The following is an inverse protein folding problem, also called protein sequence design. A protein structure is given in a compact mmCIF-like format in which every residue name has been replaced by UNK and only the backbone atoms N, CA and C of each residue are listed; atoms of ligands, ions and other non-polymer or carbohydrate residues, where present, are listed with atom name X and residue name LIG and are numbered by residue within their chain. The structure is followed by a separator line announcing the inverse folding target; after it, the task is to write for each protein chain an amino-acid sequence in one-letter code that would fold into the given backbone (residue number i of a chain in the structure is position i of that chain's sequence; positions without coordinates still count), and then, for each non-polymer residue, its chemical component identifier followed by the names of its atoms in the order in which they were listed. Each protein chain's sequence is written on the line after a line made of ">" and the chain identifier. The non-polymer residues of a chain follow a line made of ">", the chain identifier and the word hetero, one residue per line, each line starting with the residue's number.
data_IF_314538967403
#
_entry.id   IF_314538967403
#
_cell.length_a   1.000
_cell.length_b   1.000
_cell.length_c   1.000
_cell.angle_alpha   90.00
_cell.angle_beta   90.00
_cell.angle_gamma   90.00
#
_symmetry.space_group_name_H-M   'P 1'
#
loop_
_entity.id
_entity.type
_entity.pdbx_description
1 polymer ?
#
# COMPACT_ATOMS: atom_id res chain seq x y z
N UNK A 1 -15.71 15.16 2.10
CA UNK A 1 -15.56 14.70 3.69
C UNK A 1 -14.78 13.96 4.18
N UNK A 2 -14.18 13.44 4.60
CA UNK A 2 -14.03 11.42 5.05
C UNK A 2 -15.00 10.99 4.62
N UNK A 3 -15.33 9.51 4.16
CA UNK A 3 -16.37 8.59 4.84
C UNK A 3 -17.11 8.55 6.17
N UNK A 4 -18.12 8.37 6.49
CA UNK A 4 -18.49 8.14 7.87
C UNK A 4 -17.36 7.14 8.47
N UNK A 5 -17.18 7.22 9.43
CA UNK A 5 -16.01 5.67 10.16
C UNK A 5 -17.17 4.38 10.23
N UNK A 6 -18.58 4.71 10.19
CA UNK A 6 -19.34 3.38 10.48
C UNK A 6 -19.30 2.84 8.92
N UNK A 7 -19.08 3.49 7.50
CA UNK A 7 -19.32 2.68 6.25
C UNK A 7 -17.88 1.96 6.10
N UNK A 8 -16.69 2.71 7.37
CA UNK A 8 -15.38 2.00 7.10
C UNK A 8 -15.59 0.45 7.82
N UNK A 9 -16.42 1.03 8.94
CA UNK A 9 -16.42 -0.56 9.77
C UNK A 9 -17.32 -1.41 9.31
N UNK A 10 -18.15 -1.09 8.29
CA UNK A 10 -19.01 -2.02 7.60
C UNK A 10 -18.18 -3.13 6.43
N UNK A 11 -17.15 -1.59 5.42
CA UNK A 11 -16.46 -2.71 4.78
C UNK A 11 -15.47 -3.32 4.96
N UNK A 12 -15.26 -3.45 6.59
CA UNK A 12 -14.02 -4.78 7.43
C UNK A 12 -14.98 -5.69 7.68
N UNK A 13 -16.48 -5.51 7.75
CA UNK A 13 -17.09 -6.27 8.01
C UNK A 13 -17.66 -7.37 6.86
N UNK A 14 -17.98 -6.54 5.78
CA UNK A 14 -18.36 -7.07 4.63
C UNK A 14 -17.55 -8.02 4.21
N UNK A 15 -16.42 -7.59 3.91
CA UNK A 15 -15.06 -8.68 3.32
C UNK A 15 -14.94 -9.77 4.36
N UNK A 16 -14.81 -9.49 5.96
CA UNK A 16 -14.71 -10.81 6.59
C UNK A 16 -16.17 -11.69 6.25
N UNK A 17 -16.87 -11.66 5.87
CA UNK A 17 -18.05 -12.14 5.95
C UNK A 17 -17.98 -12.96 4.38
N UNK A 18 -17.52 -12.38 3.20
CA UNK A 18 -17.03 -12.30 2.21
C UNK A 18 -16.32 -13.89 2.33
N UNK A 19 -15.46 -13.78 3.54
CA UNK A 19 -14.51 -14.67 3.47
C UNK A 19 -14.67 -16.35 4.25
N UNK A 20 -15.73 -16.04 4.58
CA UNK A 20 -16.27 -17.07 5.97
C UNK A 20 -16.95 -18.42 5.13
N UNK A 21 -17.24 -17.90 3.97
CA UNK A 21 -18.01 -19.51 2.89
C UNK A 21 -16.86 -19.88 2.30
N UNK A 22 -15.78 -19.27 2.10
CA UNK A 22 -14.73 -19.55 1.22
C UNK A 22 -13.85 -21.04 1.60
N UNK A 23 -13.20 -21.72 0.49
CA UNK A 23 -12.43 -22.62 1.29
C UNK A 23 -10.85 -22.34 1.66
N UNK A 24 -9.92 -22.96 1.96
CA UNK A 24 -8.98 -22.25 2.43
C UNK A 24 -7.99 -21.37 1.49
N UNK A 25 -8.09 -22.36 0.38
CA UNK A 25 -7.69 -21.39 -0.88
C UNK A 25 -8.13 -20.47 -1.16
N UNK A 26 -9.54 -20.31 -1.22
CA UNK A 26 -10.41 -19.16 -1.90
C UNK A 26 -10.14 -17.96 -0.89
N UNK A 27 -10.33 -18.31 0.38
CA UNK A 27 -10.07 -16.90 1.39
C UNK A 27 -8.79 -16.67 1.06
N UNK A 28 -7.51 -17.44 1.18
CA UNK A 28 -6.07 -16.70 0.74
C UNK A 28 -6.11 -16.11 -0.47
N UNK A 29 -6.62 -16.33 -1.67
CA UNK A 29 -6.47 -15.80 -3.14
C UNK A 29 -7.45 -14.57 -2.87
N UNK A 30 -8.32 -14.87 -2.47
CA UNK A 30 -9.76 -13.45 -2.34
C UNK A 30 -9.17 -12.58 -1.36
N UNK A 31 -8.54 -13.03 -0.42
CA UNK A 31 -7.71 -11.41 1.11
C UNK A 31 -6.75 -11.10 0.27
N UNK A 32 -6.01 -11.58 -0.36
CA UNK A 32 -4.63 -11.15 -1.04
C UNK A 32 -5.12 -9.94 -2.08
N UNK A 33 -5.88 -11.04 -3.09
CA UNK A 33 -6.88 -9.65 -4.01
C UNK A 33 -7.05 -8.32 -3.34
N UNK A 34 -8.04 -8.55 -2.18
CA UNK A 34 -8.72 -7.25 -1.59
C UNK A 34 -7.67 -6.81 -0.96
N UNK A 35 -6.84 -6.88 -0.33
CA UNK A 35 -5.45 -6.08 0.66
C UNK A 35 -5.08 -5.44 -0.95
N UNK A 36 -4.77 -5.97 -2.02
CA UNK A 36 -3.96 -5.46 -2.86
C UNK A 36 -5.08 -4.37 -3.40
N UNK A 37 -6.05 -4.45 -3.77
CA UNK A 37 -6.89 -3.57 -4.76
C UNK A 37 -7.01 -1.91 -3.36
N UNK A 38 -6.86 -2.17 -2.30
CA UNK A 38 -6.67 -1.18 -1.47
C UNK A 38 -5.75 -0.88 -1.29
N UNK A 39 -4.66 -1.54 -1.42
CA UNK A 39 -3.59 -0.28 -1.65
C UNK A 39 -3.80 -0.01 -3.15
N UNK A 40 -3.96 -0.62 -4.41
CA UNK A 40 -4.22 0.77 -4.95
C UNK A 40 -5.30 2.15 -4.63
N UNK A 41 -6.57 1.82 -4.51
CA UNK A 41 -7.18 2.79 -3.92
C UNK A 41 -6.46 4.08 -2.79
N UNK A 42 -5.93 2.85 -1.85
CA UNK A 42 -4.55 4.26 -0.97
C UNK A 42 -3.82 5.12 -2.32
N UNK A 43 -3.64 4.73 -2.86
CA UNK A 43 -2.34 5.48 -3.85
C UNK A 43 -2.97 6.27 -4.76
N UNK A 44 -4.05 5.50 -5.12
CA UNK A 44 -5.48 6.76 -5.97
C UNK A 44 -5.69 7.66 -5.32
N UNK A 45 -5.92 7.61 -4.32
CA UNK A 45 -6.34 8.54 -3.34
C UNK A 45 -5.48 9.63 -2.93
N UNK A 46 -4.36 9.26 -2.81
CA UNK A 46 -3.06 10.20 -2.12
C UNK A 46 -2.52 11.15 -3.65
N UNK A 47 -2.00 10.16 -4.59
CA UNK A 47 -1.22 11.07 -5.56
C UNK A 47 -2.00 11.98 -6.20
N UNK A 48 -1.16 12.74 -6.70
CA UNK A 48 -2.07 14.15 -7.69
C UNK A 48 -2.85 13.36 -8.90
N UNK A 49 -3.36 14.75 -8.68
CA UNK A 49 -5.04 14.56 -9.79
C UNK A 49 -4.69 14.33 -11.04
N UNK A 50 -3.27 13.74 -11.48
CA UNK A 50 -3.48 13.82 -12.77
C UNK A 50 -3.85 12.00 -13.72
N UNK A 51 -4.91 11.64 -13.98
CA UNK A 51 -5.99 10.73 -14.06
C UNK A 51 -4.89 9.68 -15.42
N UNK A 52 -4.19 10.73 -16.54
CA UNK A 52 -3.50 9.62 -17.04
C UNK A 52 -2.47 9.13 -16.43
N UNK A 53 -1.37 9.69 -15.69
CA UNK A 53 -0.71 9.17 -14.81
C UNK A 53 -0.82 7.97 -13.59
N UNK A 54 -1.69 8.41 -13.23
CA UNK A 54 -2.04 7.33 -12.30
C UNK A 54 -2.36 6.63 -13.03
N UNK A 55 -2.93 6.26 -13.86
CA UNK A 55 -3.44 5.13 -14.79
C UNK A 55 -2.19 4.42 -15.30
N UNK A 56 -1.40 5.10 -15.97
CA UNK A 56 -0.28 4.36 -16.28
C UNK A 56 0.76 4.12 -15.15
N UNK A 57 1.28 4.92 -13.90
CA UNK A 57 1.79 3.82 -12.59
C UNK A 57 0.79 2.29 -12.10
N UNK A 58 -0.29 2.34 -12.07
CA UNK A 58 -0.70 1.36 -11.52
C UNK A 58 -1.00 0.49 -12.19
N UNK A 59 -1.12 0.88 -13.65
CA UNK A 59 -0.73 -0.32 -14.75
C UNK A 59 -0.18 -1.49 -14.31
N UNK A 60 -0.63 -2.97 -14.76
CA UNK A 60 0.39 -4.36 -14.43
C UNK A 60 1.76 -3.99 -15.21
N UNK A 61 2.26 -3.31 -15.71
CA UNK A 61 4.01 -2.83 -16.25
C UNK A 61 4.12 -1.63 -15.54
N UNK A 62 3.23 -0.82 -14.82
CA UNK A 62 3.68 -0.06 -14.87
C UNK A 62 4.22 0.07 -13.12
N UNK A 63 5.03 1.26 -12.67
CA UNK A 63 5.64 1.38 -11.40
C UNK A 63 5.08 0.91 -9.90
N UNK A 64 3.86 0.92 -9.78
CA UNK A 64 3.11 -0.42 -8.75
C UNK A 64 2.22 -0.79 -9.52
N UNK A 65 2.77 -1.36 -10.54
CA UNK A 65 1.79 -2.49 -10.92
C UNK A 65 1.71 -3.71 -10.37
N UNK A 66 2.75 -4.11 -9.49
CA UNK A 66 2.51 -5.49 -8.90
C UNK A 66 2.12 -4.89 -7.07
N UNK A 67 1.93 -6.11 -6.58
CA UNK A 67 1.40 -6.22 -4.90
C UNK A 67 2.55 -6.17 -4.31
N UNK A 68 3.55 -6.61 -4.78
CA UNK A 68 4.89 -6.12 -3.62
C UNK A 68 5.32 -4.80 -4.06
N UNK A 69 5.47 -3.96 -5.31
CA UNK A 69 6.05 -2.73 -5.31
C UNK A 69 5.16 -1.80 -4.63
N UNK A 70 3.39 -1.76 -4.71
CA UNK A 70 2.47 -1.21 -3.92
C UNK A 70 2.74 -1.91 -2.54
N UNK A 71 3.05 -2.43 -1.71
CA UNK A 71 3.46 -3.07 -0.63
C UNK A 71 4.63 -2.25 0.23
N UNK A 72 5.53 -2.62 -0.52
CA UNK A 72 7.12 -1.33 -0.48
C UNK A 72 6.79 -0.01 -0.38
N UNK A 73 6.09 0.33 -1.62
CA UNK A 73 6.50 1.75 -1.64
C UNK A 73 5.66 2.13 -0.69
N UNK A 74 4.40 1.71 -0.12
CA UNK A 74 3.73 1.77 0.98
C UNK A 74 4.22 2.28 2.06
N UNK A 75 5.13 1.10 2.60
CA UNK A 75 6.20 1.13 3.38
C UNK A 75 6.82 2.59 3.48
N UNK A 76 7.48 2.50 2.09
CA UNK A 76 8.53 3.77 2.21
C UNK A 76 7.90 5.21 2.00
N UNK A 77 7.13 5.31 1.49
CA UNK A 77 6.52 6.57 1.90
C UNK A 77 5.60 6.54 2.87
N UNK A 78 6.02 5.59 3.91
CA UNK A 78 5.00 5.57 5.71
C UNK A 78 4.01 5.83 5.20
N UNK A 79 3.44 5.40 4.36
CA UNK A 79 1.91 4.84 4.54
C UNK A 79 1.37 3.86 6.10
N UNK A 80 2.14 2.77 5.73
CA UNK A 80 2.06 1.65 6.32
C UNK A 80 3.22 1.39 7.40
N UNK A 81 2.84 0.89 8.58
CA UNK A 81 3.70 0.82 9.35
C UNK A 81 4.95 -0.74 8.83
N UNK A 82 5.93 -0.82 9.56
CA UNK A 82 6.70 -2.50 9.41
C UNK A 82 6.09 -3.77 9.95
N UNK A 83 5.52 -3.42 10.66
CA UNK A 83 4.83 -4.57 10.88
C UNK A 83 4.04 -5.16 9.77
N UNK A 84 3.28 -3.65 9.38
CA UNK A 84 1.59 -4.23 8.70
C UNK A 84 2.82 -4.76 7.11
N UNK A 85 3.48 -3.49 7.04
CA UNK A 85 4.56 -4.27 5.25
C UNK A 85 5.06 -5.90 5.65
N UNK A 86 5.64 -6.01 6.74
CA UNK A 86 5.98 -7.67 6.64
C UNK A 86 4.91 -8.66 6.71
N UNK A 87 3.56 -8.22 7.09
CA UNK A 87 2.38 -9.34 7.13
C UNK A 87 1.49 -9.04 6.01
N UNK A 88 1.89 -8.35 4.88
CA UNK A 88 1.31 -7.81 3.74
C UNK A 88 2.39 -9.03 1.95
N UNK A 89 3.62 -8.99 2.75
CA UNK A 89 4.33 -9.94 2.30
C UNK A 89 4.25 -11.34 2.71
N UNK A 90 3.68 -11.42 4.21
CA UNK A 90 3.33 -13.05 4.40
C UNK A 90 2.12 -13.24 3.70
N UNK A 91 1.34 -12.96 3.55
CA UNK A 91 0.01 -12.70 2.55
C UNK A 91 0.37 -13.15 1.15
N UNK A 92 1.56 -12.56 0.67
CA UNK A 92 1.50 -12.68 -0.27
C UNK A 92 2.30 -14.00 -0.87
N UNK A 93 3.04 -14.51 0.37
CA UNK A 93 3.65 -15.71 0.22
C UNK A 93 2.90 -17.08 0.75
N UNK A 94 1.56 -16.58 1.54
CA UNK A 94 0.95 -17.55 1.63
C UNK A 94 -0.20 -17.81 0.63
N UNK A 95 -0.50 -16.79 0.11
CA UNK A 95 -1.32 -16.76 -1.32
C UNK A 95 -0.22 -17.49 -2.52
N UNK A 96 0.51 -17.46 -2.82
CA UNK A 96 1.54 -17.74 -3.78
C UNK A 96 1.46 -19.33 -3.40
N UNK A 97 1.56 -19.73 -2.18
CA UNK A 97 1.71 -21.09 -1.60
C UNK A 97 0.16 -22.30 -2.05
N UNK A 98 -0.82 -21.35 -1.41
CA UNK A 98 -1.97 -21.76 -2.37
C UNK A 98 -2.47 -22.07 -3.50
N UNK A 99 -1.79 -21.42 -4.50
CA UNK A 99 -2.02 -20.97 -6.05
C UNK A 99 -0.71 -21.97 -6.72
N UNK A 100 0.05 -22.83 -6.08
CA UNK A 100 1.35 -23.19 -7.01
C UNK A 100 0.81 -25.02 -6.31
N UNK A 101 0.43 -24.83 -5.69
CA UNK A 101 -0.26 -26.16 -5.48
C UNK A 101 -1.71 -26.67 -6.10
N UNK A 102 -1.30 -28.08 -6.78
CA UNK A 102 -2.55 -28.22 -7.32
C UNK A 102 -3.61 -28.69 -6.80
N UNK A 103 -2.96 -30.15 -5.98
CA UNK A 103 -3.94 -30.90 -4.67
C UNK A 103 -4.58 -30.20 -3.46
N UNK A 104 -5.13 -30.43 -2.85
CA UNK A 104 -5.57 -30.69 -1.67
C UNK A 104 -4.50 -29.63 -0.53
N UNK A 105 -5.20 -28.54 -0.26
CA UNK A 105 -4.23 -27.39 0.52
C UNK A 105 -5.06 -26.71 2.08
N UNK A 106 -4.51 -26.40 3.08
CA UNK A 106 -5.45 -26.08 3.95
C UNK A 106 -4.37 -24.67 4.99
N UNK A 107 -4.89 -24.55 5.59
CA UNK A 107 -3.78 -23.81 6.65
C UNK A 107 -3.29 -24.19 7.80
N UNK A 108 -3.59 -25.76 7.94
CA UNK A 108 -2.91 -26.34 9.02
C UNK A 108 -1.40 -27.20 8.62
N UNK A 109 -1.63 -27.11 6.95
CA UNK A 109 -0.42 -27.29 6.38
C UNK A 109 1.30 -26.79 6.81
N UNK A 110 1.94 -27.63 7.31
CA UNK A 110 3.23 -26.91 8.28
C UNK A 110 3.81 -25.59 7.90
N UNK A 111 3.92 -25.25 6.02
CA UNK A 111 4.94 -24.33 5.57
C UNK A 111 3.27 -23.22 5.98
N UNK A 112 2.30 -23.25 5.47
CA UNK A 112 1.36 -22.45 6.01
C UNK A 112 0.98 -22.20 6.97
N UNK A 113 0.57 -22.79 8.49
CA UNK A 113 0.83 -22.88 9.30
C UNK A 113 1.79 -21.91 10.37
N UNK A 114 3.40 -22.14 9.55
CA UNK A 114 4.05 -21.42 10.07
C UNK A 114 3.79 -19.84 10.18
N UNK A 115 4.03 -19.98 8.15
CA UNK A 115 3.28 -17.98 7.85
C UNK A 115 2.26 -17.98 8.87
N UNK A 116 1.86 -18.28 8.88
CA UNK A 116 0.56 -17.53 9.77
C UNK A 116 0.89 -17.49 10.94
N UNK A 117 1.86 -18.04 11.41
CA UNK A 117 2.07 -18.15 13.21
C UNK A 117 2.71 -17.09 13.23
N UNK A 118 3.66 -16.61 12.12
CA UNK A 118 4.37 -15.12 12.49
C UNK A 118 3.35 -14.28 11.66
N UNK A 119 2.24 -14.29 11.08
CA UNK A 119 1.56 -12.64 11.37
C UNK A 119 1.38 -12.06 12.79
N UNK A 120 1.74 -10.95 12.94
CA UNK A 120 2.00 -9.53 13.74
C UNK A 120 0.38 -9.26 14.27
N UNK A 121 -0.38 -9.15 13.15
CA UNK A 121 -1.97 -8.62 13.21
C UNK A 121 -2.77 -9.67 13.92
N UNK A 122 -2.26 -10.89 13.77
CA UNK A 122 -3.10 -12.36 14.00
C UNK A 122 -3.17 -13.01 15.67
N UNK A 123 -2.14 -12.36 16.29
CA UNK A 123 -2.23 -12.66 18.01
C UNK A 123 -3.30 -12.16 18.53
N UNK A 124 -3.72 -13.57 19.38
CA UNK A 124 -5.02 -13.60 20.37
C UNK A 124 -4.30 -14.58 21.25
N UNK A 125 -4.81 -14.21 22.47
CA UNK A 125 -4.45 -15.29 23.59
C UNK A 125 -5.41 -16.29 23.83
N UNK A 126 -6.90 -16.28 22.74
CA UNK A 126 -7.63 -17.68 22.92
C UNK A 126 -7.26 -18.32 21.88
N UNK A 127 -7.63 -19.87 21.25
CA UNK A 127 -6.92 -20.71 20.81
C UNK A 127 -7.79 -20.61 19.31
N UNK A 128 -7.51 -20.02 18.65
CA UNK A 128 -8.52 -19.73 16.94
C UNK A 128 -6.97 -20.45 16.19
N UNK A 129 -7.49 -21.59 15.36
CA UNK A 129 -7.00 -21.85 14.33
C UNK A 129 -6.41 -21.57 13.33
N UNK A 130 -5.12 -21.86 12.71
CA UNK A 130 -5.06 -20.65 11.78
C UNK A 130 -5.42 -20.27 10.90
N UNK A 131 -6.91 -20.89 9.65
CA UNK A 131 -7.56 -19.76 9.02
C UNK A 131 -7.93 -18.49 10.04
N UNK A 132 -8.60 -18.94 11.43
CA UNK A 132 -8.83 -17.67 12.43
C UNK A 132 -7.60 -16.94 12.35
N UNK A 133 -6.64 -17.08 12.24
CA UNK A 133 -5.33 -16.29 12.88
C UNK A 133 -4.90 -15.46 11.29
N UNK A 134 -5.11 -15.73 10.48
CA UNK A 134 -5.01 -15.44 9.20
C UNK A 134 -6.04 -14.57 8.99
N UNK A 135 -7.50 -14.78 9.37
CA UNK A 135 -8.44 -14.05 8.99
C UNK A 135 -8.49 -13.10 10.31
N UNK A 136 -8.20 -12.72 11.31
CA UNK A 136 -8.08 -11.77 11.87
C UNK A 136 -6.60 -10.98 11.51
N UNK A 137 -5.59 -11.63 11.05
CA UNK A 137 -4.63 -10.69 10.96
C UNK A 137 -5.31 -9.70 9.42
N UNK A 138 -5.56 -10.24 8.25
CA UNK A 138 -6.46 -9.47 6.70
C UNK A 138 -7.33 -8.28 7.28
N UNK A 139 -8.15 -9.07 8.29
CA UNK A 139 -8.82 -7.32 9.31
C UNK A 139 -7.72 -6.77 9.87
N UNK A 140 -7.21 -6.79 10.77
CA UNK A 140 -6.29 -5.85 11.19
C UNK A 140 -5.45 -4.78 9.92
N UNK A 141 -4.77 -5.44 8.98
CA UNK A 141 -4.05 -4.85 7.87
C UNK A 141 -5.08 -4.19 7.35
N UNK A 142 -6.48 -4.83 6.66
CA UNK A 142 -7.03 -3.93 5.96
C UNK A 142 -7.65 -2.54 6.89
N UNK A 143 -8.00 -2.89 7.86
CA UNK A 143 -7.83 -1.40 8.81
C UNK A 143 -7.03 -0.67 8.89
N UNK A 144 -6.02 -0.52 9.08
CA UNK A 144 -4.64 -0.08 9.02
C UNK A 144 -4.35 0.67 7.36
N UNK A 145 -4.85 -0.14 6.42
CA UNK A 145 -5.02 1.00 5.31
C UNK A 145 -6.37 1.60 5.02
N UNK A 146 -7.42 1.39 5.45
CA UNK A 146 -8.31 1.98 5.17
C UNK A 146 -8.21 3.97 6.34
N UNK A 147 -7.89 3.00 7.43
CA UNK A 147 -7.26 4.09 8.15
C UNK A 147 -6.32 5.09 7.48
N UNK A 148 -5.20 5.27 7.05
CA UNK A 148 -4.50 5.20 6.50
C UNK A 148 -5.04 6.57 5.48
N UNK A 149 -5.96 5.84 4.76
CA UNK A 149 -6.84 6.88 3.30
C UNK A 149 -7.50 7.47 4.22
N UNK A 150 -8.58 7.83 4.88
CA UNK A 150 -9.22 8.13 6.14
C UNK A 150 -8.09 9.26 6.22
N UNK A 151 -7.44 9.39 6.95
CA UNK A 151 -6.21 10.47 7.77
C UNK A 151 -5.27 11.15 6.43
N UNK A 152 -5.52 10.71 5.18
CA UNK A 152 -4.32 11.57 3.89
C UNK A 152 -5.26 12.16 3.36
N UNK A 153 -4.47 13.54 3.13
CA UNK A 153 -4.58 14.75 2.23
C UNK A 153 -3.54 14.13 0.55
N UNK A 154 -4.87 14.33 -0.28
CA UNK A 154 -4.37 14.24 -1.67
C UNK A 154 -2.84 15.07 -1.92
N UNK A 155 -2.06 15.09 -2.87
CA UNK A 155 -0.50 15.65 -3.08
C UNK A 155 -1.49 16.68 -4.31
N UNK A 156 -1.20 17.96 -4.44
CA UNK A 156 -1.18 18.90 -5.06
C UNK A 156 -0.04 18.92 -6.03
N UNK A 157 0.06 19.01 -7.16
CA UNK A 157 0.54 19.38 -8.03
C UNK A 157 1.81 20.52 -8.31
N UNK A 158 3.11 20.38 -7.91
CA UNK A 158 3.74 21.48 -8.09
C UNK A 158 3.32 22.52 -8.86
N UNK A 159 3.19 23.70 -8.72
CA UNK A 159 3.49 24.89 -9.85
C UNK A 159 4.46 25.05 -10.38
N UNK A 160 3.96 24.95 -12.02
CA UNK A 160 5.28 25.08 -13.12
C UNK A 160 6.30 26.40 -12.80
N UNK A 161 7.70 26.38 -12.65
CA UNK A 161 8.14 27.33 -12.33
C UNK A 161 8.28 28.33 -13.76
N UNK A 162 7.79 29.59 -13.40
CA UNK A 162 8.01 30.64 -14.72
C UNK A 162 9.19 30.99 -14.69
N UNK A 163 9.85 30.51 -15.68
CA UNK A 163 10.66 31.03 -16.38
C UNK A 163 10.66 31.96 -17.54
N UNK A 164 9.89 33.14 -17.07
CA UNK A 164 10.39 33.82 -18.11
C UNK A 164 10.91 35.56 -17.16
N UNK A 165 10.97 35.22 -15.92
CA UNK A 165 11.35 35.52 -14.84
C UNK A 165 12.75 35.47 -14.97
N UNK A 166 13.23 34.49 -15.50
CA UNK A 166 14.87 33.64 -15.13
C UNK A 166 15.43 34.67 -15.67
N UNK A 167 15.50 35.89 -16.77
CA UNK A 167 16.62 36.85 -16.58
C UNK A 167 17.06 37.27 -15.29
N UNK A 168 15.70 37.88 -14.45
CA UNK A 168 15.99 38.79 -13.50
C UNK A 168 16.56 37.19 -11.76
N UNK A 169 16.26 36.80 -12.41
CA UNK A 169 17.01 35.27 -11.31
C UNK A 169 18.52 35.63 -11.42
N UNK A 170 18.55 35.30 -12.76
CA UNK A 170 20.33 35.20 -13.50
C UNK A 170 21.00 36.50 -13.33
N UNK A 171 20.26 37.57 -12.98
CA UNK A 171 21.03 38.77 -12.75
C UNK A 171 21.15 38.77 -11.29
N UNK A 172 20.04 38.39 -10.32
CA UNK A 172 20.52 38.53 -9.33
C UNK A 172 21.62 37.55 -8.53
N UNK A 173 21.59 36.19 -9.44
CA UNK A 173 22.65 34.82 -8.66
C UNK A 173 23.90 35.52 -9.83
N UNK A 174 24.15 36.20 -10.95
CA UNK A 174 25.04 36.66 -11.21
C UNK A 174 25.54 38.30 -10.36
N UNK A 175 24.44 38.65 -10.13
CA UNK A 175 25.20 39.59 -8.23
C UNK A 175 25.90 38.83 -7.31
N UNK A 176 25.15 37.89 -6.76
CA UNK A 176 25.33 37.42 -5.54
C UNK A 176 26.53 36.47 -5.56
N UNK A 177 27.18 36.03 -6.78
CA UNK A 177 28.31 35.42 -7.62
C UNK A 177 29.48 36.45 -7.49
N UNK A 178 29.25 37.37 -8.16
CA UNK A 178 29.99 38.47 -7.90
C UNK A 178 30.90 39.22 -6.34
N UNK A 179 29.75 39.22 -5.47
CA UNK A 179 29.71 39.57 -4.06
C UNK A 179 30.32 38.37 -3.54
N UNK A 180 30.51 37.24 -4.08
CA UNK A 180 31.01 36.24 -3.47
C UNK A 180 32.71 36.17 -4.10
N UNK A 181 33.29 36.82 -4.66
CA UNK A 181 34.67 36.78 -5.51
C UNK A 181 34.88 35.99 -6.30
N UNK A 182 33.40 35.06 -7.07
CA UNK A 182 33.92 34.24 -7.85
C UNK A 182 34.21 33.69 -9.06
N UNK A 183 34.60 35.12 -9.52
CA UNK A 183 34.16 35.71 -11.05
C UNK A 183 33.51 35.97 -12.27
N UNK A 184 33.71 35.17 -12.82
CA UNK A 184 32.55 35.35 -14.01
C UNK A 184 31.58 33.72 -13.85
N UNK A 185 30.38 34.25 -14.00
CA UNK A 185 29.12 33.14 -13.76
C UNK A 185 29.85 32.41 -15.26
N UNK A 186 29.92 30.91 -14.90
CA UNK A 186 30.60 30.14 -16.27
C UNK A 186 28.80 30.26 -17.00
N UNK A 187 29.30 30.12 -17.92
CA UNK A 187 28.00 29.97 -19.46
C UNK A 187 27.17 28.75 -19.49
#
# INVERSE_FOLDING_TARGET
>A
MPEPIQSQVRQVHDFRATLTPESDRGCALMAAAYLDDHLKILFDHILVDDRKYRKRVLDMNGALGTFSARIDMAYLLGMIPKNAQSDLHRLRNIRNQFAHVAGPITFEDPTIASLCGQLMFGVSHVGIGMRGRFTRSMMGLLWVIIMKRVRTVRYERATDVDLTGSRVAREQVERIWADLGWGELPK
#
